data_IF_256683673924
#
_entry.id   IF_256683673924
#
_cell.length_a   1.000
_cell.length_b   1.000
_cell.length_c   1.000
_cell.angle_alpha   90.00
_cell.angle_beta   90.00
_cell.angle_gamma   90.00
#
_symmetry.space_group_name_H-M   'P 1'
#
loop_
_entity.id
_entity.type
_entity.pdbx_description
1 polymer ?
#
# COMPACT_ATOMS: atom_id res chain seq x y z
N UNK A 1 -9.35 -4.67 -15.62
CA UNK A 1 -10.25 -4.82 -14.92
C UNK A 1 -10.51 -3.35 -13.94
N UNK A 2 -11.53 -3.82 -12.85
CA UNK A 2 -12.34 -2.69 -12.78
C UNK A 2 -13.38 -3.20 -11.73
N UNK A 3 -13.17 -3.89 -10.95
CA UNK A 3 -14.07 -4.19 -9.61
C UNK A 3 -13.64 -3.53 -8.35
N UNK A 4 -14.04 -4.00 -7.09
CA UNK A 4 -14.22 -3.38 -5.79
C UNK A 4 -14.68 -4.64 -4.66
N UNK A 5 -13.07 -4.62 -3.95
CA UNK A 5 -12.88 -5.42 -2.99
C UNK A 5 -12.76 -4.42 -1.73
N UNK A 6 -13.34 -4.66 -0.83
CA UNK A 6 -13.73 -4.45 0.82
C UNK A 6 -13.26 -5.08 1.80
N UNK A 7 -12.27 -5.09 2.82
CA UNK A 7 -12.10 -5.96 3.32
C UNK A 7 -12.01 -5.50 4.76
N UNK A 8 -12.35 -5.72 6.14
CA UNK A 8 -12.69 -5.63 7.16
C UNK A 8 -12.54 -6.65 8.15
N UNK A 9 -12.42 -6.43 9.52
CA UNK A 9 -12.50 -7.20 10.63
C UNK A 9 -14.00 -7.35 10.97
N UNK A 10 -14.54 -8.34 11.59
CA UNK A 10 -15.96 -8.43 11.76
C UNK A 10 -16.25 -7.48 12.90
N UNK A 11 -17.67 -6.99 12.88
CA UNK A 11 -18.39 -6.22 14.09
C UNK A 11 -18.23 -6.65 15.14
N UNK A 12 -17.63 -6.22 16.10
CA UNK A 12 -16.93 -6.42 17.21
C UNK A 12 -15.67 -6.88 18.09
N UNK A 13 -15.51 -6.85 16.83
CA UNK A 13 -13.59 -7.13 16.66
C UNK A 13 -12.90 -6.19 17.77
N UNK A 14 -12.45 -6.73 19.10
CA UNK A 14 -12.46 -5.80 20.31
C UNK A 14 -11.13 -5.16 19.91
N UNK A 15 -9.76 -5.87 18.69
CA UNK A 15 -8.45 -5.62 18.17
C UNK A 15 -8.40 -3.98 17.30
N UNK A 16 -7.66 -3.27 17.49
CA UNK A 16 -7.95 -2.20 16.78
C UNK A 16 -7.04 -2.48 15.15
N UNK A 17 -8.08 -2.44 14.42
CA UNK A 17 -7.40 -2.58 12.64
C UNK A 17 -6.01 -2.38 11.97
N UNK A 18 -5.61 -1.45 12.65
CA UNK A 18 -4.72 -0.73 11.87
C UNK A 18 -3.35 -1.31 12.60
N UNK A 19 -3.50 -2.04 13.69
CA UNK A 19 -2.61 -2.65 14.14
C UNK A 19 -2.02 -4.34 13.75
N UNK A 20 -3.34 -4.97 13.02
CA UNK A 20 -3.62 -6.20 12.57
C UNK A 20 -3.40 -6.25 11.58
N UNK A 21 -2.63 -7.25 10.83
CA UNK A 21 -2.33 -7.98 9.44
C UNK A 21 -4.37 -8.51 9.22
N UNK A 22 -4.88 -8.09 8.35
CA UNK A 22 -6.01 -8.35 7.61
C UNK A 22 -5.98 -9.07 5.92
N UNK A 23 -4.76 -8.91 4.93
CA UNK A 23 -4.96 -9.16 3.59
C UNK A 23 -2.94 -9.40 3.50
N UNK A 24 -2.84 -10.84 2.79
CA UNK A 24 -1.29 -11.37 3.06
C UNK A 24 -0.63 -10.56 1.72
N UNK A 25 0.70 -10.72 1.20
CA UNK A 25 1.50 -10.87 0.28
C UNK A 25 0.99 -10.05 -1.08
N UNK A 26 1.57 -9.62 -1.94
CA UNK A 26 1.43 -9.59 -3.19
C UNK A 26 0.18 -9.11 -3.97
N UNK A 27 -0.65 -8.66 -3.09
CA UNK A 27 -1.79 -7.96 -3.16
C UNK A 27 -1.69 -6.82 -4.39
N UNK A 28 -2.97 -6.57 -5.26
CA UNK A 28 -3.03 -6.06 -6.16
C UNK A 28 -1.81 -6.46 -7.46
N UNK A 29 -1.49 -7.32 -7.78
CA UNK A 29 -0.15 -7.72 -8.63
C UNK A 29 -0.62 -7.33 -9.93
N UNK A 30 0.04 -6.81 -10.25
CA UNK A 30 -0.67 -6.32 -12.07
C UNK A 30 -1.98 -5.88 -12.39
N UNK A 31 -2.45 -5.17 -11.01
CA UNK A 31 -3.75 -4.82 -11.55
C UNK A 31 -3.83 -3.67 -12.19
N UNK A 32 -4.43 -3.48 -13.16
CA UNK A 32 -4.98 -2.34 -14.43
C UNK A 32 -6.21 -1.57 -14.12
N UNK A 33 -6.86 -1.59 -13.09
CA UNK A 33 -7.80 -1.08 -12.56
C UNK A 33 -8.85 -1.71 -11.63
N UNK A 34 -9.96 -1.06 -11.18
CA UNK A 34 -10.69 -1.15 -9.63
C UNK A 34 -10.32 -1.12 -8.66
N UNK A 35 -10.83 -0.88 -7.66
CA UNK A 35 -10.62 -0.57 -6.38
C UNK A 35 -10.68 -1.55 -4.84
N UNK A 36 -9.46 -1.80 -4.07
CA UNK A 36 -9.71 -2.51 -3.36
C UNK A 36 -9.32 -1.07 -1.61
N UNK A 37 -10.23 -1.74 -0.75
CA UNK A 37 -10.33 -0.79 0.60
C UNK A 37 -9.77 -2.21 1.71
N UNK A 38 -8.73 -2.10 2.48
CA UNK A 38 -8.78 -3.45 3.72
C UNK A 38 -8.33 -2.15 5.25
N UNK A 39 -9.20 -2.45 5.88
CA UNK A 39 -9.19 -2.37 7.11
C UNK A 39 -8.12 -2.96 7.80
N UNK A 40 -7.00 -3.14 7.76
CA UNK A 40 -5.81 -3.46 8.80
C UNK A 40 -4.51 -3.35 7.64
N UNK A 41 -3.67 -4.25 8.09
CA UNK A 41 -2.35 -3.95 7.44
C UNK A 41 -1.88 -5.24 6.39
N UNK A 42 -1.42 -4.92 5.25
CA UNK A 42 -1.19 -6.01 4.15
C UNK A 42 0.20 -6.31 4.69
N UNK A 43 0.51 -7.75 4.12
CA UNK A 43 1.93 -7.92 3.92
C UNK A 43 2.73 -7.24 2.99
N UNK A 44 3.98 -8.09 2.82
CA UNK A 44 5.09 -7.51 1.61
C UNK A 44 4.45 -7.83 0.37
N UNK A 45 5.33 -6.73 -0.67
CA UNK A 45 4.92 -6.55 -2.02
C UNK A 45 3.67 -5.81 -2.54
N UNK A 46 3.41 -5.09 -1.42
CA UNK A 46 1.27 -4.56 -1.43
C UNK A 46 1.31 -3.48 -2.89
N UNK A 47 0.67 -4.28 -3.90
CA UNK A 47 0.57 -3.09 -4.90
C UNK A 47 1.72 -3.27 -5.82
N UNK A 48 2.27 -4.44 -5.78
CA UNK A 48 3.31 -4.78 -6.99
C UNK A 48 3.04 -4.47 -8.26
N UNK A 49 3.58 -3.92 -9.24
CA UNK A 49 3.21 -3.39 -10.43
C UNK A 49 1.89 -3.16 -10.63
N UNK A 50 1.53 -2.36 -9.58
CA UNK A 50 -0.14 -1.99 -9.85
C UNK A 50 -0.11 -0.82 -10.87
N UNK A 51 -0.79 -0.64 -11.82
CA UNK A 51 -0.50 -0.31 -13.28
C UNK A 51 -1.92 0.71 -13.36
N UNK A 52 -2.77 1.21 -12.71
CA UNK A 52 -4.12 1.37 -12.13
C UNK A 52 -5.40 1.23 -11.46
N UNK A 53 -4.89 0.32 -9.85
CA UNK A 53 -5.82 0.46 -9.30
C UNK A 53 -5.67 1.06 -8.13
N UNK A 54 -6.61 1.88 -7.66
CA UNK A 54 -7.01 2.93 -6.71
C UNK A 54 -7.25 1.87 -4.98
N UNK A 55 -6.34 2.27 -4.24
CA UNK A 55 -6.46 1.72 -2.68
C UNK A 55 -6.57 2.32 -1.79
N UNK A 56 -6.70 1.72 -0.63
CA UNK A 56 -6.62 2.66 0.46
C UNK A 56 -6.28 1.12 2.05
N UNK A 57 -5.18 1.19 2.59
CA UNK A 57 -5.01 -0.13 3.76
C UNK A 57 -3.99 0.49 4.73
N UNK A 58 -4.42 0.03 5.63
CA UNK A 58 -3.71 0.78 7.17
C UNK A 58 -2.12 0.42 7.54
N UNK A 59 -1.49 0.01 6.79
CA UNK A 59 -0.26 -0.35 6.89
C UNK A 59 0.06 -1.47 5.86
N UNK A 60 1.50 -1.59 5.35
CA UNK A 60 2.20 -2.69 4.03
C UNK A 60 2.98 -3.37 4.88
N UNK A 61 4.05 -4.40 4.80
CA UNK A 61 5.11 -4.78 4.80
C UNK A 61 6.37 -4.15 3.72
N UNK A 62 7.40 -5.05 3.46
CA UNK A 62 8.52 -4.42 2.65
C UNK A 62 7.89 -4.48 1.06
N UNK A 63 8.88 -4.10 0.24
CA UNK A 63 8.91 -3.62 -0.86
C UNK A 63 7.44 -3.30 -1.51
N UNK A 64 6.97 -2.15 -0.90
CA UNK A 64 5.67 -1.26 -1.03
C UNK A 64 5.83 -0.74 -2.64
N UNK A 65 4.58 -1.08 -3.13
CA UNK A 65 4.59 -0.26 -4.75
C UNK A 65 5.81 -0.43 -5.46
N UNK A 66 6.26 -2.05 -5.53
CA UNK A 66 7.41 -2.00 -6.42
C UNK A 66 7.20 -2.11 -7.55
N UNK A 67 7.90 -1.75 -8.33
CA UNK A 67 7.81 -1.70 -9.85
C UNK A 67 6.17 -1.15 -10.29
N UNK A 68 5.73 -0.32 -9.87
CA UNK A 68 4.07 0.29 -9.83
C UNK A 68 4.44 0.85 -11.05
N UNK A 69 3.43 1.19 -11.94
CA UNK A 69 3.63 2.12 -13.12
C UNK A 69 2.28 2.68 -13.03
N UNK A 70 1.24 2.78 -12.58
CA UNK A 70 -0.11 3.62 -12.70
C UNK A 70 -1.07 3.22 -11.27
N UNK A 71 -2.02 4.08 -10.60
CA UNK A 71 -3.16 4.26 -10.11
C UNK A 71 -2.92 4.86 -8.39
N UNK A 72 -3.55 4.91 -8.02
CA UNK A 72 -3.21 5.69 -6.38
C UNK A 72 -3.19 4.41 -5.18
N UNK A 73 -2.16 4.90 -4.04
CA UNK A 73 -2.08 3.91 -3.59
C UNK A 73 -2.36 4.77 -2.03
N UNK A 74 -3.20 4.35 -1.24
CA UNK A 74 -2.81 5.20 0.13
C UNK A 74 -2.77 4.11 1.31
N UNK A 75 -1.77 4.33 2.14
CA UNK A 75 -0.75 3.84 3.53
C UNK A 75 -1.93 4.90 3.93
N UNK A 76 -2.54 4.29 5.39
CA UNK A 76 -2.93 5.22 6.61
C UNK A 76 -1.78 4.58 7.74
N UNK A 77 -0.77 4.35 7.51
CA UNK A 77 0.33 3.78 8.72
C UNK A 77 1.49 3.02 8.19
N UNK A 78 2.10 2.64 9.49
CA UNK A 78 3.92 1.91 8.25
C UNK A 78 3.68 1.31 7.34
N UNK A 79 4.70 1.67 6.47
CA UNK A 79 5.11 0.57 5.51
C UNK A 79 6.53 0.17 6.17
N UNK A 80 6.85 -0.91 5.57
CA UNK A 80 8.03 -2.09 5.30
C UNK A 80 9.15 -0.80 4.67
N UNK A 81 10.27 -1.58 4.38
CA UNK A 81 11.40 -1.15 3.52
C UNK A 81 11.25 -0.58 2.43
N UNK A 82 12.19 -0.32 1.63
CA UNK A 82 12.68 -0.20 -0.38
C UNK A 82 10.73 -0.22 -0.73
N UNK A 83 10.78 1.03 -0.81
CA UNK A 83 9.18 1.19 -0.60
C UNK A 83 9.30 2.11 -2.22
N UNK A 84 8.72 1.69 -3.15
CA UNK A 84 8.30 2.29 -4.07
C UNK A 84 9.90 1.98 -5.28
N UNK A 85 10.68 1.36 -4.83
CA UNK A 85 11.51 0.35 -5.42
C UNK A 85 10.82 -0.22 -7.05
N UNK A 86 11.72 0.89 -8.11
CA UNK A 86 11.46 0.36 -9.94
C UNK A 86 9.32 1.21 -9.82
N UNK A 87 9.12 1.82 -8.91
CA UNK A 87 8.02 2.79 -9.45
C UNK A 87 8.16 3.83 -10.47
N UNK A 88 7.69 3.37 -11.39
CA UNK A 88 8.05 4.71 -12.66
C UNK A 88 6.35 5.48 -12.75
N UNK A 89 5.69 5.35 -12.17
CA UNK A 89 4.18 5.82 -12.46
C UNK A 89 3.30 5.36 -11.72
N UNK A 90 2.02 5.99 -11.07
CA UNK A 90 1.01 6.53 -10.28
C UNK A 90 1.34 7.36 -9.12
N UNK A 91 0.78 7.66 -8.01
CA UNK A 91 0.54 7.99 -6.42
C UNK A 91 0.83 7.55 -5.73
N UNK A 92 1.91 7.59 -4.53
CA UNK A 92 1.78 6.86 -2.87
C UNK A 92 1.54 8.10 -2.17
N UNK A 93 0.09 7.99 -1.17
CA UNK A 93 0.13 8.70 0.08
C UNK A 93 0.27 7.85 1.46
N UNK A 94 1.00 8.55 1.76
CA UNK A 94 1.83 7.58 3.31
C UNK A 94 1.60 8.99 4.78
N UNK A 95 0.81 7.78 5.58
CA UNK A 95 0.53 8.57 6.57
C UNK A 95 1.67 8.17 7.64
N UNK A 96 2.75 9.19 7.51
CA UNK A 96 4.26 9.21 8.34
C UNK A 96 4.07 9.71 9.99
N UNK A 97 3.38 9.22 10.54
CA UNK A 97 3.30 9.97 12.22
C UNK A 97 4.70 9.74 13.05
N UNK A 98 5.51 8.67 12.18
CA UNK A 98 6.78 8.60 13.15
C UNK A 98 7.91 10.04 12.22
N UNK A 99 7.70 10.11 11.09
CA UNK A 99 9.25 10.81 10.65
C UNK A 99 9.71 10.17 9.75
N UNK A 100 9.60 8.83 10.08
CA UNK A 100 10.78 8.00 9.22
C UNK A 100 10.51 7.39 7.96
N UNK A 101 9.58 7.51 7.23
CA UNK A 101 9.21 7.26 5.85
C UNK A 101 10.21 7.18 4.95
N UNK A 102 10.85 8.63 4.69
CA UNK A 102 12.15 8.45 4.22
C UNK A 102 13.73 7.86 4.39
N UNK A 103 13.15 7.57 5.47
CA UNK A 103 14.22 6.33 5.35
C UNK A 103 14.04 4.83 5.16
N UNK A 104 12.51 4.76 4.40
CA UNK A 104 12.01 3.37 4.20
C UNK A 104 12.07 3.64 2.56
N UNK A 105 12.12 4.56 1.66
CA UNK A 105 11.67 4.51 0.31
C UNK A 105 13.05 4.25 -0.07
N UNK A 106 13.03 3.74 -1.68
CA UNK A 106 14.04 3.72 -2.61
C UNK A 106 14.47 4.86 -3.28
N UNK A 107 15.31 5.83 -3.54
CA UNK A 107 15.24 7.09 -3.95
C UNK A 107 15.75 7.23 -5.49
N UNK A 108 15.43 5.63 -5.73
CA UNK A 108 16.18 5.65 -7.43
C UNK A 108 15.52 6.14 -8.46
N UNK A 109 14.52 6.29 -8.57
CA UNK A 109 13.04 6.40 -8.99
C UNK A 109 11.86 7.40 -8.70
N UNK A 110 11.81 7.07 -7.53
CA UNK A 110 10.62 8.23 -6.56
C UNK A 110 11.04 9.04 -5.92
N UNK A 111 10.33 10.49 -6.21
CA UNK A 111 10.32 11.64 -5.16
C UNK A 111 9.63 11.65 -4.00
N UNK A 112 9.81 12.08 -2.86
CA UNK A 112 8.75 11.72 -2.00
C UNK A 112 8.85 13.57 -1.38
N UNK A 113 7.91 14.12 -1.64
CA UNK A 113 7.26 15.40 -1.53
C UNK A 113 6.51 15.73 0.07
N UNK A 114 6.95 16.82 1.19
CA UNK A 114 6.29 17.11 2.00
C UNK A 114 5.27 17.81 2.05
#
# INVERSE_FOLDING_TARGET
AGGLLAVRPPVGSAFRSHEASIIGNTCLYGATGGRLFAAGRAGERFAVRNSGAITVVEGIGDNGCEYMTGGIVCVLGKTGVNFGAGMTGGFAYVLDEDGEFRKRVNPELVEVLD
#
